data_IF_979551513530
#
_entry.id   IF_979551513530
#
_cell.length_a   1.000
_cell.length_b   1.000
_cell.length_c   1.000
_cell.angle_alpha   90.00
_cell.angle_beta   90.00
_cell.angle_gamma   90.00
#
_symmetry.space_group_name_H-M   'P 1'
#
loop_
_entity.id
_entity.type
_entity.pdbx_description
1 polymer ?
#
# COMPACT_ATOMS: atom_id res chain seq x y z
N UNK A 1 9.07 13.19 35.01
CA UNK A 1 8.58 13.86 33.34
C UNK A 1 8.20 12.29 32.70
N UNK A 2 7.37 11.50 32.88
CA UNK A 2 7.34 10.25 32.26
C UNK A 2 6.66 10.55 30.58
N UNK A 3 7.85 10.51 29.67
CA UNK A 3 7.62 10.49 28.41
C UNK A 3 6.37 9.45 28.31
N UNK A 4 5.72 10.00 27.42
CA UNK A 4 4.72 9.34 26.77
C UNK A 4 4.77 8.31 25.94
N UNK A 5 5.39 7.18 26.79
CA UNK A 5 5.68 5.98 26.09
C UNK A 5 5.08 5.25 24.79
N UNK A 6 4.73 5.99 23.85
CA UNK A 6 4.43 4.92 22.52
C UNK A 6 4.65 3.83 22.29
N UNK A 7 4.12 2.68 23.11
CA UNK A 7 4.26 1.25 22.85
C UNK A 7 3.65 1.18 21.29
N UNK A 8 4.47 0.96 20.43
CA UNK A 8 3.56 0.39 18.89
C UNK A 8 4.23 -0.51 18.97
N UNK A 9 2.46 -1.55 19.30
CA UNK A 9 2.90 -3.04 18.74
C UNK A 9 3.24 -3.11 17.17
N UNK A 10 4.41 -3.34 17.13
CA UNK A 10 5.65 -3.25 15.63
C UNK A 10 5.06 -4.37 14.89
N UNK A 11 4.49 -5.89 15.90
CA UNK A 11 3.87 -6.66 15.11
C UNK A 11 2.00 -6.88 14.44
N UNK A 12 1.79 -5.84 15.22
CA UNK A 12 0.33 -5.60 14.70
C UNK A 12 0.54 -4.46 14.08
N UNK A 13 1.25 -3.52 13.60
CA UNK A 13 1.84 -2.77 12.71
C UNK A 13 1.81 -3.09 11.66
N UNK A 14 2.91 -4.25 11.52
CA UNK A 14 2.84 -5.21 10.53
C UNK A 14 1.60 -5.88 9.78
N UNK A 15 0.83 -6.45 10.85
CA UNK A 15 -0.36 -7.11 10.29
C UNK A 15 -1.09 -6.46 9.64
N UNK A 16 -1.83 -5.22 9.98
CA UNK A 16 -2.29 -3.64 9.53
C UNK A 16 -1.98 -3.23 8.07
N UNK A 17 -0.19 -3.16 7.60
CA UNK A 17 0.25 -2.97 6.28
C UNK A 17 -0.22 -4.09 5.47
N UNK A 18 0.02 -5.52 6.08
CA UNK A 18 -0.04 -6.64 5.29
C UNK A 18 -1.86 -7.11 4.94
N UNK A 19 -2.47 -6.31 5.12
CA UNK A 19 -4.10 -6.13 5.21
C UNK A 19 -4.24 -4.94 4.17
N UNK A 20 -3.44 -3.88 4.33
CA UNK A 20 -3.57 -3.10 2.98
C UNK A 20 -2.88 -3.44 1.85
N UNK A 21 -1.88 -4.05 1.66
CA UNK A 21 -1.42 -4.49 0.81
C UNK A 21 -2.22 -5.64 0.00
N UNK A 22 -3.00 -6.28 1.01
CA UNK A 22 -3.47 -7.47 0.27
C UNK A 22 -5.03 -6.39 -1.00
N UNK A 23 -4.97 -5.76 -0.19
CA UNK A 23 -6.69 -4.66 -0.30
C UNK A 23 -5.82 -3.78 -1.77
N UNK A 24 -5.07 -3.10 -1.81
CA UNK A 24 -4.28 -2.74 -3.03
C UNK A 24 -3.93 -3.60 -3.83
N UNK A 25 -3.54 -4.79 -4.01
CA UNK A 25 -3.27 -6.00 -5.24
C UNK A 25 -4.66 -6.59 -5.57
N UNK A 26 -5.40 -6.11 -4.10
CA UNK A 26 -7.48 -6.93 -4.83
C UNK A 26 -7.35 -5.50 -6.06
N UNK A 27 -7.22 -4.25 -5.55
CA UNK A 27 -8.00 -3.36 -6.58
C UNK A 27 -6.96 -3.21 -7.96
N UNK A 28 -5.51 -3.24 -7.72
CA UNK A 28 -4.94 -3.62 -9.03
C UNK A 28 -5.32 -4.21 -9.92
N UNK A 29 -5.65 -5.53 -9.01
CA UNK A 29 -6.39 -6.59 -10.28
C UNK A 29 -7.81 -6.45 -10.99
N UNK A 30 -8.39 -5.71 -10.36
CA UNK A 30 -9.77 -5.53 -10.54
C UNK A 30 -9.52 -3.89 -11.97
N UNK A 31 -8.33 -3.03 -11.29
CA UNK A 31 -8.32 -2.09 -12.56
C UNK A 31 -8.09 -3.01 -13.58
N UNK A 32 -7.17 -3.80 -13.55
CA UNK A 32 -6.57 -4.59 -14.91
C UNK A 32 -7.45 -5.80 -15.67
N UNK A 33 -8.28 -6.20 -14.81
CA UNK A 33 -9.30 -6.72 -15.41
C UNK A 33 -10.38 -5.99 -16.58
N UNK A 34 -10.65 -4.69 -15.85
CA UNK A 34 -12.02 -3.60 -16.26
C UNK A 34 -10.86 -3.03 -17.75
N UNK A 35 -9.61 -2.69 -17.51
CA UNK A 35 -8.80 -2.66 -18.89
C UNK A 35 -8.87 -3.34 -19.84
N UNK A 36 -8.74 -4.57 -19.72
CA UNK A 36 -9.21 -5.59 -20.94
C UNK A 36 -10.56 -5.50 -21.44
N UNK A 37 -11.58 -5.59 -20.47
CA UNK A 37 -12.89 -5.44 -20.82
C UNK A 37 -13.09 -4.04 -22.01
N UNK A 38 -12.76 -2.90 -21.16
CA UNK A 38 -12.85 -1.76 -21.69
C UNK A 38 -12.09 -1.57 -23.06
N UNK A 39 -10.65 -1.91 -23.20
CA UNK A 39 -10.20 -2.14 -24.62
C UNK A 39 -10.70 -2.46 -25.73
N UNK A 40 -11.67 -3.68 -25.90
CA UNK A 40 -12.16 -4.19 -26.41
C UNK A 40 -13.99 -3.23 -26.49
N UNK A 41 -14.27 -2.46 -25.58
CA UNK A 41 -15.53 -2.10 -26.18
C UNK A 41 -14.88 -0.35 -26.68
N UNK A 42 -13.73 0.28 -26.29
CA UNK A 42 -13.52 1.40 -27.08
C UNK A 42 -13.29 1.10 -28.73
N UNK A 43 -13.35 -0.10 -29.07
CA UNK A 43 -13.11 -0.08 -30.11
C UNK A 43 -14.03 -0.19 -30.89
N UNK A 44 -15.17 0.11 -30.37
CA UNK A 44 -16.57 0.45 -31.18
C UNK A 44 -17.50 1.35 -30.09
N UNK A 45 -17.32 2.07 -28.93
CA UNK A 45 -17.85 2.92 -28.55
C UNK A 45 -17.12 4.71 -28.21
N UNK A 46 -17.11 5.43 -29.29
CA UNK A 46 -16.82 6.97 -29.57
C UNK A 46 -18.08 7.44 -29.15
N UNK A 47 -17.33 9.09 -28.72
CA UNK A 47 -17.40 10.69 -28.35
C UNK A 47 -17.46 10.74 -26.97
N UNK A 48 -18.47 11.67 -26.37
CA UNK A 48 -18.10 12.36 -24.79
C UNK A 48 -18.16 11.34 -23.95
N UNK A 49 -19.29 10.44 -23.98
CA UNK A 49 -18.77 9.75 -23.17
C UNK A 49 -18.17 8.76 -22.84
N UNK A 50 -17.25 8.43 -23.67
CA UNK A 50 -15.91 7.40 -24.16
C UNK A 50 -15.24 8.27 -23.67
N UNK A 51 -15.11 9.34 -23.74
CA UNK A 51 -13.81 9.82 -23.76
C UNK A 51 -13.62 10.74 -22.08
N UNK A 52 -15.20 11.07 -21.36
CA UNK A 52 -14.98 11.41 -20.28
C UNK A 52 -14.47 9.76 -19.30
N UNK A 53 -15.63 8.80 -19.69
CA UNK A 53 -14.27 7.10 -19.40
C UNK A 53 -13.70 6.97 -19.19
N UNK A 54 -12.90 7.17 -20.19
CA UNK A 54 -11.52 6.98 -20.62
C UNK A 54 -10.51 8.22 -19.64
N UNK A 55 -11.12 9.32 -19.29
CA UNK A 55 -10.55 10.17 -18.70
C UNK A 55 -10.38 9.43 -17.09
N UNK A 56 -11.61 9.62 -16.40
CA UNK A 56 -12.12 8.90 -14.99
C UNK A 56 -11.22 7.64 -14.90
N UNK A 57 -10.87 6.41 -16.10
CA UNK A 57 -10.44 5.66 -15.49
C UNK A 57 -9.13 5.98 -15.66
N UNK A 58 -8.00 6.73 -15.86
CA UNK A 58 -7.11 6.72 -15.65
C UNK A 58 -6.78 7.43 -14.99
N UNK A 59 -7.41 8.39 -14.42
CA UNK A 59 -7.25 9.09 -13.23
C UNK A 59 -7.37 8.15 -11.86
N UNK A 60 -8.28 7.21 -12.23
CA UNK A 60 -8.34 6.47 -10.60
C UNK A 60 -7.12 4.75 -11.15
N UNK A 61 -6.57 5.03 -12.22
CA UNK A 61 -5.23 3.91 -12.18
C UNK A 61 -4.31 4.59 -11.34
N UNK A 62 -4.18 6.04 -11.72
CA UNK A 62 -3.00 6.74 -11.40
C UNK A 62 -3.30 6.67 -9.92
N UNK A 63 -4.50 6.54 -8.76
CA UNK A 63 -4.48 7.06 -7.62
C UNK A 63 -4.38 5.43 -6.94
N UNK A 64 -4.64 4.53 -7.64
CA UNK A 64 -4.50 2.79 -7.46
C UNK A 64 -2.88 2.72 -7.65
N UNK A 65 -2.08 2.99 -8.41
CA UNK A 65 -0.76 2.90 -8.48
C UNK A 65 -0.23 3.78 -7.05
N UNK A 66 -0.76 5.00 -7.09
CA UNK A 66 -0.36 5.81 -5.78
C UNK A 66 -0.22 5.23 -4.29
N UNK A 67 -1.16 4.30 -4.37
CA UNK A 67 -1.60 3.87 -2.85
C UNK A 67 -0.94 2.63 -3.00
N UNK A 68 -0.58 1.95 -3.72
CA UNK A 68 0.34 0.95 -3.93
C UNK A 68 1.45 1.44 -3.69
N UNK A 69 1.87 2.22 -4.31
CA UNK A 69 3.81 2.87 -3.81
C UNK A 69 3.34 3.47 -2.48
N UNK A 70 2.78 4.17 -1.70
CA UNK A 70 2.54 4.47 -0.37
C UNK A 70 2.79 3.15 0.64
N UNK A 71 2.24 2.10 0.38
CA UNK A 71 1.78 0.61 1.35
C UNK A 71 2.86 0.06 1.28
N UNK A 72 3.96 -0.27 -0.01
CA UNK A 72 5.35 -0.33 -0.36
C UNK A 72 6.07 0.00 0.71
N UNK A 73 6.46 1.86 0.74
CA UNK A 73 6.96 2.71 1.51
C UNK A 73 6.66 2.39 2.84
N UNK A 74 5.17 2.34 3.07
CA UNK A 74 4.78 1.61 4.78
C UNK A 74 5.83 0.70 5.20
N UNK A 75 5.38 -0.55 4.42
CA UNK A 75 5.97 -1.71 4.89
C UNK A 75 7.63 -1.69 5.28
N UNK A 76 8.42 -1.11 3.71
CA UNK A 76 9.57 -0.84 4.07
C UNK A 76 10.14 0.05 5.56
N UNK A 77 9.71 1.28 5.37
CA UNK A 77 9.46 1.74 6.90
C UNK A 77 9.55 0.54 8.22
N UNK A 78 8.54 0.39 8.65
CA UNK A 78 8.04 -0.75 9.73
C UNK A 78 8.92 -1.92 9.54
N UNK A 79 9.64 -2.60 8.58
CA UNK A 79 10.41 -3.46 8.48
C UNK A 79 11.89 -2.63 9.16
N UNK A 80 12.08 -1.96 8.72
CA UNK A 80 13.67 -0.92 9.03
C UNK A 80 12.93 -0.60 10.60
N UNK A 81 12.19 -0.45 11.31
CA UNK A 81 11.55 0.02 12.70
C UNK A 81 12.08 -1.16 13.63
N UNK A 82 11.37 -2.45 12.41
CA UNK A 82 11.74 -4.02 13.80
C UNK A 82 12.93 -4.04 13.71
N UNK A 83 13.66 -4.22 12.45
CA UNK A 83 15.18 -4.57 12.68
C UNK A 83 16.09 -3.73 13.73
N UNK A 84 15.56 -2.18 13.91
CA UNK A 84 16.49 -1.28 14.74
C UNK A 84 15.74 -1.56 15.93
N UNK A 85 14.58 -1.73 16.58
CA UNK A 85 14.02 -2.09 17.83
C UNK A 85 14.36 -3.49 18.22
N UNK A 86 14.81 -4.47 17.54
CA UNK A 86 14.77 -6.22 17.83
C UNK A 86 16.17 -5.86 17.93
N UNK A 87 17.42 -5.26 17.14
CA UNK A 87 18.83 -5.16 17.54
C UNK A 87 19.28 -4.27 19.06
N UNK A 88 18.77 -2.91 19.02
CA UNK A 88 18.60 -2.13 20.29
C UNK A 88 18.52 -2.99 21.70
N UNK A 89 17.15 -3.86 21.61
CA UNK A 89 16.90 -4.75 22.81
C UNK A 89 18.06 -5.65 22.71
N UNK A 90 18.35 -6.46 22.14
CA UNK A 90 19.13 -7.29 21.85
C UNK A 90 20.67 -7.13 22.33
N UNK A 91 21.24 -5.64 22.30
CA UNK A 91 22.17 -4.97 22.44
C UNK A 91 22.51 -5.07 23.77
N UNK A 92 21.33 -3.76 24.46
CA UNK A 92 20.75 -4.23 25.29
C UNK A 92 21.06 -5.06 26.76
N UNK A 93 20.41 -6.48 26.17
CA UNK A 93 20.14 -7.94 26.73
C UNK A 93 21.68 -8.15 26.84
N UNK A 94 22.54 -7.80 26.12
CA UNK A 94 24.13 -8.51 26.02
C UNK A 94 24.53 -8.07 26.98
N UNK A 95 24.61 -6.26 26.84
CA UNK A 95 25.01 -5.38 28.29
C UNK A 95 24.58 -5.98 29.62
N UNK A 96 23.51 -5.91 29.86
CA UNK A 96 22.84 -6.80 31.41
C UNK A 96 22.72 -8.03 31.59
N UNK A 97 23.48 -8.48 30.55
CA UNK A 97 23.60 -10.22 31.16
C UNK A 97 25.10 -10.58 31.17
#
# INVERSE_FOLDING_TARGET
MAGNAIAVDLGELDRFIGQLAAFSAEIDAKVDSLESHIGNLHAQWHGTAAEAHAKAHAEWTQGAQLMSDGIRRLREASAGAHSAFTTTVQANKALFS
#
